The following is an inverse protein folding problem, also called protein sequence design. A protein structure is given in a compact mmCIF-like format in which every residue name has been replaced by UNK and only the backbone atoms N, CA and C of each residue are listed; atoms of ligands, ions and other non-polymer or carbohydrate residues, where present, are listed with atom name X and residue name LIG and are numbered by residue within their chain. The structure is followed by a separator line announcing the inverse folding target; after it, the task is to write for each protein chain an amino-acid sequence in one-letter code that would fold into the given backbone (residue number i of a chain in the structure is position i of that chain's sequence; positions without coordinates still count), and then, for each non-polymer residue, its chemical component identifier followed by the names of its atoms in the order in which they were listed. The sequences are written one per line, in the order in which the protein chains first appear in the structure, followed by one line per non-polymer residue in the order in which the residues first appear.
data_IF_070980570942
#
_entry.id   IF_070980570942
#
_cell.length_a   1.000
_cell.length_b   1.000
_cell.length_c   1.000
_cell.angle_alpha   90.00
_cell.angle_beta   90.00
_cell.angle_gamma   90.00
#
_symmetry.space_group_name_H-M   'P 1'
#
loop_
_entity.id
_entity.type
_entity.pdbx_description
1 polymer ?
#
# COMPACT_ATOMS: atom_id res chain seq x y z
N UNK A 1 -18.90 -12.87 -6.76
CA UNK A 1 -18.08 -11.84 -6.60
C UNK A 1 -18.19 -11.27 -7.86
N UNK A 2 -18.12 -9.97 -7.92
CA UNK A 2 -18.30 -8.92 -9.08
C UNK A 2 -16.88 -8.92 -9.73
N UNK A 3 -16.78 -9.62 -10.60
CA UNK A 3 -15.71 -9.41 -11.85
C UNK A 3 -16.03 -7.99 -12.23
N UNK A 4 -14.76 -6.97 -12.07
CA UNK A 4 -15.40 -5.55 -12.55
C UNK A 4 -13.48 -4.86 -12.77
N UNK A 5 -12.30 -5.48 -12.97
CA UNK A 5 -11.29 -4.72 -13.38
C UNK A 5 -11.49 -3.74 -14.03
N UNK A 6 -12.15 -3.00 -14.56
CA UNK A 6 -12.49 -1.79 -15.45
C UNK A 6 -12.98 -0.46 -14.10
N UNK A 7 -13.56 -1.61 -12.80
CA UNK A 7 -13.18 -0.34 -11.53
C UNK A 7 -12.33 -0.18 -10.65
N UNK A 8 -11.41 -1.40 -10.44
CA UNK A 8 -10.00 -1.57 -10.07
C UNK A 8 -9.04 -0.69 -10.78
N UNK A 9 -9.36 -0.79 -12.54
CA UNK A 9 -8.02 0.08 -12.80
C UNK A 9 -8.41 1.76 -12.74
N UNK A 10 -10.01 2.74 -12.33
CA UNK A 10 -10.19 3.54 -11.90
C UNK A 10 -10.31 3.54 -11.07
N UNK A 11 -10.50 3.28 -9.60
CA UNK A 11 -9.78 3.44 -8.49
C UNK A 11 -8.36 3.72 -8.75
N UNK A 12 -7.43 3.15 -9.01
CA UNK A 12 -6.26 3.00 -9.17
C UNK A 12 -5.89 4.11 -9.52
N UNK A 13 -5.86 4.94 -10.62
CA UNK A 13 -6.09 5.70 -11.71
C UNK A 13 -6.28 6.98 -10.45
N UNK A 14 -7.29 6.86 -9.96
CA UNK A 14 -8.39 8.13 -9.13
C UNK A 14 -7.18 8.31 -7.94
N UNK A 15 -6.82 7.20 -7.35
CA UNK A 15 -5.64 7.42 -6.25
C UNK A 15 -4.68 8.35 -6.12
N UNK A 16 -4.40 7.79 -7.68
CA UNK A 16 -2.86 8.34 -8.35
C UNK A 16 -3.42 10.12 -8.70
N UNK A 17 -4.20 10.10 -8.72
CA UNK A 17 -4.99 11.20 -9.93
C UNK A 17 -4.14 13.11 -9.45
N UNK A 18 -3.52 13.38 -10.57
CA UNK A 18 -3.07 14.84 -10.47
C UNK A 18 -2.30 14.97 -8.62
N UNK A 19 -1.86 13.92 -8.27
CA UNK A 19 -0.14 14.05 -7.52
C UNK A 19 0.40 15.60 -7.90
N UNK A 20 0.77 16.23 -6.83
CA UNK A 20 1.69 17.64 -6.88
C UNK A 20 1.10 18.62 -7.63
N UNK A 21 -0.36 18.55 -8.76
CA UNK A 21 -0.43 19.30 -9.29
C UNK A 21 -1.32 20.61 -8.63
N UNK A 22 -0.60 21.80 -8.30
CA UNK A 22 -1.54 22.80 -7.77
C UNK A 22 -2.67 23.66 -8.75
N UNK A 23 -3.64 23.08 -8.54
CA UNK A 23 -4.63 24.49 -9.13
C UNK A 23 -5.91 24.59 -8.92
N UNK A 24 -5.80 25.73 -7.93
CA UNK A 24 -7.19 26.71 -7.07
C UNK A 24 -6.99 25.61 -5.42
N UNK A 25 -7.35 26.24 -4.89
CA UNK A 25 -7.65 25.59 -3.06
C UNK A 25 -8.81 24.44 -3.24
N UNK A 26 -10.24 24.64 -4.22
CA UNK A 26 -11.29 24.01 -3.78
C UNK A 26 -10.80 23.12 -4.25
N UNK A 27 -10.99 22.70 -5.97
CA UNK A 27 -9.74 21.64 -6.28
C UNK A 27 -9.48 20.81 -6.23
N UNK A 28 -8.25 21.30 -5.55
CA UNK A 28 -7.47 20.57 -4.59
C UNK A 28 -7.85 20.12 -3.67
N UNK A 29 -9.18 20.64 -2.84
CA UNK A 29 -9.55 19.70 -1.60
C UNK A 29 -10.78 18.58 -2.33
N UNK A 30 -11.43 18.84 -3.29
CA UNK A 30 -12.15 17.96 -4.26
C UNK A 30 -11.06 16.82 -4.57
N UNK A 31 -9.79 16.92 -5.37
CA UNK A 31 -9.34 16.35 -5.64
C UNK A 31 -8.36 15.02 -4.35
N UNK A 32 -7.92 15.66 -3.32
CA UNK A 32 -7.37 15.14 -1.88
C UNK A 32 -8.91 14.29 -1.65
N UNK A 33 -9.68 14.27 -1.49
CA UNK A 33 -11.19 13.70 -1.26
C UNK A 33 -11.42 12.24 -2.08
N UNK A 34 -11.04 13.03 -3.23
CA UNK A 34 -11.22 11.53 -4.59
C UNK A 34 -10.44 10.57 -4.55
N UNK A 35 -8.99 11.07 -4.09
CA UNK A 35 -7.95 10.15 -3.86
C UNK A 35 -7.79 9.13 -2.60
N UNK A 36 -8.54 10.00 -1.51
CA UNK A 36 -8.90 9.36 -0.04
C UNK A 36 -9.53 8.39 -0.34
N UNK A 37 -10.88 8.41 -0.95
CA UNK A 37 -11.98 7.52 -1.31
C UNK A 37 -11.51 6.37 -2.04
N UNK A 38 -10.44 6.77 -2.81
CA UNK A 38 -10.45 5.83 -3.87
C UNK A 38 -9.59 4.68 -3.23
N UNK A 39 -8.75 5.26 -2.39
CA UNK A 39 -7.40 4.66 -1.20
C UNK A 39 -8.08 3.56 -0.59
N UNK A 40 -9.37 4.15 0.13
CA UNK A 40 -10.26 3.92 1.10
C UNK A 40 -10.62 2.53 0.35
N UNK A 41 -11.32 2.39 -0.81
CA UNK A 41 -12.14 1.75 -1.03
C UNK A 41 -11.43 0.53 -2.06
N UNK A 42 -9.83 1.03 -2.28
CA UNK A 42 -9.14 -0.25 -2.65
C UNK A 42 -8.67 -1.09 -2.08
N UNK A 43 -8.16 -0.44 -0.88
CA UNK A 43 -8.09 -1.16 0.66
C UNK A 43 -9.01 -2.01 1.37
N UNK A 44 -10.44 -1.62 1.16
CA UNK A 44 -11.16 -2.52 1.28
C UNK A 44 -11.51 -3.84 0.69
N UNK A 45 -11.27 -3.75 -0.94
CA UNK A 45 -11.13 -4.54 -1.68
C UNK A 45 -10.19 -5.48 -1.06
N UNK A 46 -8.84 -5.28 -1.00
CA UNK A 46 -8.02 -5.80 -0.86
C UNK A 46 -7.91 -6.22 0.81
N UNK A 47 -8.63 -6.13 1.86
CA UNK A 47 -8.85 -6.82 2.82
C UNK A 47 -9.83 -7.80 2.64
N UNK A 48 -10.77 -7.64 1.74
CA UNK A 48 -12.20 -8.80 1.66
C UNK A 48 -11.98 -9.06 0.58
N UNK A 49 -11.14 -9.28 -0.55
CA UNK A 49 -10.71 -9.51 -1.79
C UNK A 49 -10.17 -11.29 -1.96
N UNK A 50 -10.64 -12.11 -2.57
CA UNK A 50 -10.13 -13.12 -2.81
C UNK A 50 -8.87 -13.30 -3.63
N UNK A 51 -8.37 -14.21 -4.21
CA UNK A 51 -7.44 -14.85 -5.06
C UNK A 51 -7.25 -13.88 -6.34
N UNK A 52 -8.98 -13.77 -6.94
CA UNK A 52 -8.81 -13.00 -8.35
C UNK A 52 -8.52 -11.27 -7.87
N UNK A 53 -9.16 -11.00 -6.82
CA UNK A 53 -9.44 -9.54 -6.30
C UNK A 53 -7.81 -9.45 -6.12
N UNK A 54 -7.01 -9.89 -4.97
CA UNK A 54 -5.98 -9.70 -5.19
C UNK A 54 -4.69 -9.87 -6.48
N UNK A 55 -5.12 -10.51 -7.42
CA UNK A 55 -4.36 -10.76 -8.60
C UNK A 55 -4.41 -9.21 -9.30
N UNK A 56 -6.08 -8.75 -9.25
CA UNK A 56 -6.19 -7.60 -10.55
C UNK A 56 -5.95 -6.37 -9.56
N UNK A 57 -5.97 -6.34 -8.21
CA UNK A 57 -5.07 -5.31 -7.41
C UNK A 57 -3.68 -4.82 -8.08
N UNK A 58 -2.59 -6.24 -8.26
CA UNK A 58 -1.49 -5.85 -8.54
C UNK A 58 -1.01 -5.65 -9.57
N UNK A 59 -2.11 -6.45 -10.99
CA UNK A 59 -2.05 -6.13 -12.53
C UNK A 59 -2.45 -4.44 -12.91
N UNK A 60 -3.18 -3.87 -11.38
CA UNK A 60 -3.48 -2.43 -11.63
C UNK A 60 -2.51 -1.45 -10.88
N UNK A 61 -1.49 -1.82 -10.17
CA UNK A 61 -0.54 -0.90 -9.91
C UNK A 61 -1.09 -0.48 -8.45
N UNK A 62 -1.50 -1.61 -7.56
CA UNK A 62 -1.64 -1.45 -6.53
C UNK A 62 -0.59 -1.05 -5.59
N UNK A 63 0.59 -1.44 -5.52
CA UNK A 63 1.93 -1.72 -4.80
C UNK A 63 1.78 -0.33 -5.54
N UNK A 64 1.99 0.32 -6.32
CA UNK A 64 2.46 1.93 -6.63
C UNK A 64 1.70 3.03 -6.26
N UNK A 65 -0.18 2.27 -6.12
CA UNK A 65 -1.00 3.35 -4.91
C UNK A 65 -0.54 3.76 -3.97
N UNK A 66 0.19 2.52 -3.02
CA UNK A 66 0.29 2.54 -1.73
C UNK A 66 1.47 3.24 -1.00
N UNK A 67 3.03 2.89 -2.31
CA UNK A 67 3.83 3.61 -2.51
C UNK A 67 3.52 5.55 -2.52
N UNK A 68 2.95 5.83 -3.78
CA UNK A 68 2.31 7.01 -3.89
C UNK A 68 1.85 7.53 -2.58
N UNK A 69 0.83 6.64 -2.30
CA UNK A 69 -0.09 7.17 -0.81
C UNK A 69 1.31 7.12 0.25
N UNK A 70 2.15 6.22 0.75
CA UNK A 70 3.50 6.77 1.42
C UNK A 70 3.81 8.07 1.37
N UNK A 71 4.08 8.19 0.62
CA UNK A 71 5.62 9.63 -0.21
C UNK A 71 4.57 10.83 0.42
N UNK A 72 3.49 10.76 -0.25
CA UNK A 72 2.53 11.83 0.67
C UNK A 72 2.54 12.44 1.76
N UNK A 73 3.00 11.39 2.86
CA UNK A 73 2.79 11.78 4.48
C UNK A 73 4.02 12.88 4.84
N UNK A 74 3.72 14.11 4.76
CA UNK A 74 4.57 14.82 4.72
C UNK A 74 4.36 16.28 5.81
N UNK A 75 3.47 15.95 6.70
CA UNK A 75 3.05 16.82 7.76
C UNK A 75 4.15 16.78 8.98
N UNK A 76 3.66 17.18 9.88
CA UNK A 76 4.53 17.18 11.27
C UNK A 76 3.38 16.80 12.48
N UNK A 77 4.00 15.80 13.45
CA UNK A 77 3.20 15.63 14.64
C UNK A 77 2.56 14.45 14.37
N UNK A 78 1.70 14.02 15.78
CA UNK A 78 0.91 12.56 16.35
C UNK A 78 -0.06 12.26 15.15
N UNK A 79 -0.99 12.88 14.41
CA UNK A 79 -1.74 12.55 13.76
C UNK A 79 -1.16 12.19 12.37
N UNK A 80 -0.07 12.65 12.18
CA UNK A 80 1.35 12.17 10.65
C UNK A 80 1.75 10.80 10.96
N UNK A 81 2.49 10.99 12.52
CA UNK A 81 2.73 9.32 12.48
C UNK A 81 2.45 8.33 12.76
N UNK A 82 0.84 8.53 13.00
CA UNK A 82 -0.35 7.46 13.07
C UNK A 82 -0.26 6.94 11.54
N UNK A 83 -0.30 7.92 10.94
CA UNK A 83 -1.31 7.67 9.75
C UNK A 83 0.76 7.39 8.79
N UNK A 84 1.47 7.38 8.67
CA UNK A 84 2.79 6.60 8.75
C UNK A 84 2.64 5.24 9.31
N UNK A 85 2.45 5.15 10.51
CA UNK A 85 2.20 3.46 10.95
C UNK A 85 1.20 2.96 10.21
N UNK A 86 -0.05 3.09 10.17
CA UNK A 86 -0.79 2.97 9.45
C UNK A 86 -0.86 2.48 8.31
N UNK A 87 0.42 2.66 7.18
CA UNK A 87 0.48 2.66 6.26
C UNK A 87 1.31 1.72 6.18
N UNK A 88 2.28 1.37 7.01
CA UNK A 88 3.47 0.96 6.69
C UNK A 88 2.86 -0.81 7.23
N UNK A 89 1.96 -0.64 8.17
CA UNK A 89 0.83 -1.86 8.70
C UNK A 89 0.37 -2.60 6.99
N UNK A 90 -0.41 -1.61 6.28
CA UNK A 90 -0.97 -1.92 5.42
C UNK A 90 -0.02 -2.11 4.02
N UNK A 91 1.08 -1.94 4.32
CA UNK A 91 2.25 -2.74 3.06
C UNK A 91 2.59 -4.18 3.30
N UNK A 92 3.05 -4.38 5.05
CA UNK A 92 3.26 -5.53 5.53
C UNK A 92 2.71 -6.34 5.64
N UNK A 93 1.23 -6.07 5.90
CA UNK A 93 0.05 -7.11 5.54
C UNK A 93 -0.37 -7.52 4.08
N UNK A 94 -0.27 -6.70 3.19
CA UNK A 94 -0.17 -6.81 2.22
C UNK A 94 1.09 -8.11 1.26
N UNK A 95 1.66 -7.55 1.83
CA UNK A 95 2.62 -8.30 1.16
C UNK A 95 3.06 -9.93 1.85
N UNK A 96 2.64 -9.62 3.16
CA UNK A 96 2.67 -10.99 3.92
C UNK A 96 1.61 -12.16 3.91
N UNK A 97 0.50 -11.51 3.37
CA UNK A 97 -0.86 -11.84 3.05
C UNK A 97 -0.67 -12.85 1.16
N UNK A 98 -0.31 -12.09 0.41
CA UNK A 98 0.81 -12.22 -0.72
C UNK A 98 1.72 -13.84 -1.21
N UNK A 99 2.72 -13.46 0.27
CA UNK A 99 4.09 -13.84 0.15
C UNK A 99 3.74 -15.48 1.20
N UNK A 100 2.73 -15.73 2.53
CA UNK A 100 1.92 -16.47 2.98
C UNK A 100 0.92 -17.58 3.07
N UNK A 101 0.04 -16.36 1.90
CA UNK A 101 -1.28 -16.59 2.14
C UNK A 101 -2.34 -15.96 3.22
N UNK A 102 -3.42 -16.23 2.72
CA UNK A 102 -4.44 -15.53 3.87
C UNK A 102 -5.28 -16.34 4.50
N UNK A 103 -5.63 -16.73 5.84
CA UNK A 103 -6.26 -17.39 6.29
C UNK A 103 -7.52 -16.70 7.13
N UNK A 104 -7.44 -15.35 6.68
CA UNK A 104 -8.68 -14.24 7.34
C UNK A 104 -9.91 -14.47 6.78
N UNK A 105 -10.67 -13.45 6.35
CA UNK A 105 -12.29 -13.42 5.74
C UNK A 105 -12.28 -14.31 4.36
N UNK A 106 -11.36 -13.94 3.62
CA UNK A 106 -11.03 -14.54 2.25
C UNK A 106 -9.73 -15.61 2.29
N UNK A 107 -10.14 -16.59 2.52
CA UNK A 107 -8.82 -17.38 2.44
C UNK A 107 -8.07 -17.63 0.93
N UNK A 108 -6.71 -17.44 0.71
CA UNK A 108 -6.32 -17.68 -0.55
C UNK A 108 -4.71 -18.25 -0.24
N UNK A 109 -4.61 -19.61 -1.07
CA UNK A 109 -3.01 -19.89 -0.98
C UNK A 109 -2.06 -18.62 -1.56
N UNK A 110 -0.60 -19.26 -1.04
CA UNK A 110 0.22 -18.29 -1.42
C UNK A 110 0.65 -17.81 -2.93
N UNK A 111 0.61 -16.15 -3.20
CA UNK A 111 0.82 -16.31 -4.22
C UNK A 111 1.83 -15.16 -4.62
N UNK A 112 3.02 -15.91 -4.76
CA UNK A 112 4.66 -15.35 -4.39
C UNK A 112 5.03 -14.70 -5.72
N UNK A 113 4.52 -14.75 -6.66
CA UNK A 113 5.35 -13.90 -7.57
C UNK A 113 3.81 -12.40 -7.42
N UNK A 114 2.90 -12.74 -7.11
CA UNK A 114 2.19 -11.26 -6.59
C UNK A 114 2.86 -10.85 -5.87
N UNK A 115 3.76 -10.73 -4.96
CA UNK A 115 4.01 -10.62 -3.27
C UNK A 115 5.42 -9.64 -4.32
N UNK A 116 6.17 -10.70 -5.22
CA UNK A 116 7.33 -10.17 -6.02
C UNK A 116 6.87 -8.72 -6.84
N UNK A 117 5.90 -9.43 -7.85
CA UNK A 117 5.51 -7.68 -8.33
C UNK A 117 5.15 -6.98 -8.13
N UNK A 118 4.80 -6.79 -6.34
CA UNK A 118 4.22 -5.67 -5.57
C UNK A 118 5.74 -4.97 -5.18
N UNK A 119 6.38 -5.74 -4.50
CA UNK A 119 7.69 -5.06 -4.29
C UNK A 119 8.14 -4.74 -5.06
N UNK A 120 8.50 -4.77 -6.94
CA UNK A 120 8.90 -4.23 -7.59
C UNK A 120 8.42 -2.92 -8.11
N UNK A 121 6.81 -2.63 -7.71
CA UNK A 121 6.05 -1.75 -8.03
C UNK A 121 6.38 -0.65 -6.15
N UNK A 122 6.77 -1.29 -5.20
CA UNK A 122 7.31 -0.24 -4.35
C UNK A 122 9.01 0.25 -4.95
N UNK A 123 9.49 -0.29 -5.29
CA UNK A 123 10.77 -0.36 -5.73
C UNK A 123 10.96 0.84 -6.76
N UNK A 124 10.12 0.77 -7.93
CA UNK A 124 10.19 1.49 -8.99
C UNK A 124 9.43 2.61 -8.47
N UNK A 125 8.76 3.00 -7.75
CA UNK A 125 8.29 4.18 -7.14
C UNK A 125 9.18 5.26 -6.39
N UNK A 126 10.36 4.31 -5.42
CA UNK A 126 11.34 4.88 -5.24
C UNK A 126 10.79 5.26 -3.84
N UNK A 127 9.56 4.08 -3.08
CA UNK A 127 9.16 4.41 -1.59
C UNK A 127 10.27 3.51 -0.35
N UNK A 128 10.87 2.09 -0.91
CA UNK A 128 11.91 1.97 0.04
C UNK A 128 12.74 2.83 0.61
N UNK A 129 13.06 4.26 -0.09
CA UNK A 129 14.11 4.88 0.23
C UNK A 129 12.95 5.59 1.89
N UNK A 130 12.01 5.83 1.25
CA UNK A 130 11.38 6.14 2.64
C UNK A 130 10.63 5.55 3.76
N UNK A 131 11.11 4.00 3.33
CA UNK A 131 10.90 3.26 4.28
C UNK A 131 12.22 3.53 5.15
N UNK A 132 13.15 3.39 4.54
CA UNK A 132 14.11 3.11 5.37
C UNK A 132 14.48 4.57 6.10
N UNK A 133 13.98 5.76 5.78
CA UNK A 133 13.80 6.58 6.53
C UNK A 133 13.28 6.84 7.86
N UNK A 134 11.91 5.93 7.63
CA UNK A 134 11.14 5.64 8.47
C UNK A 134 11.93 4.34 9.88
N UNK A 135 13.07 3.79 9.15
CA UNK A 135 13.69 2.34 10.11
C UNK A 135 14.92 3.51 11.14
N UNK A 136 14.90 4.83 10.76
CA UNK A 136 15.71 5.72 11.86
C UNK A 136 14.73 6.93 12.29
N UNK A 137 13.53 6.35 12.51
CA UNK A 137 12.90 7.50 13.25
C UNK A 137 12.69 7.10 14.72
N UNK A 138 12.61 8.56 15.49
CA UNK A 138 13.09 8.29 16.85
C UNK A 138 12.11 8.52 17.93
N UNK A 139 10.97 8.36 17.27
CA UNK A 139 9.14 8.42 17.95
C UNK A 139 8.71 7.02 18.26
N UNK A 140 8.45 6.89 19.59
CA UNK A 140 7.98 5.55 19.94
C UNK A 140 6.62 5.27 20.16
N UNK A 141 5.91 6.58 20.09
CA UNK A 141 4.09 6.30 20.35
C UNK A 141 3.32 5.19 19.61
N UNK A 142 4.26 5.42 18.15
CA UNK A 142 3.78 4.60 17.22
C UNK A 142 4.41 3.30 17.01
N UNK A 143 5.78 3.11 17.58
CA UNK A 143 6.75 2.44 17.15
C UNK A 143 7.00 2.44 15.60
N UNK A 144 6.59 3.62 15.07
CA UNK A 144 6.74 3.25 13.15
C UNK A 144 8.26 3.08 12.84
N UNK A 145 9.52 3.15 13.72
CA UNK A 145 10.96 2.49 13.53
C UNK A 145 10.57 1.10 13.42
N UNK A 146 9.86 0.07 14.41
CA UNK A 146 8.91 -1.18 14.35
C UNK A 146 8.78 -1.92 12.93
N UNK A 147 7.54 -1.04 12.62
CA UNK A 147 6.68 -1.55 11.60
C UNK A 147 7.76 -1.54 10.22
N UNK A 148 8.26 -0.41 9.69
CA UNK A 148 9.27 -0.48 8.63
C UNK A 148 10.64 -1.12 9.08
N UNK A 149 11.07 -1.58 9.61
CA UNK A 149 11.81 -2.58 9.94
C UNK A 149 11.14 -4.13 9.44
N UNK A 150 9.86 -4.34 9.94
CA UNK A 150 9.28 -5.46 9.37
C UNK A 150 8.54 -5.78 7.94
N UNK A 151 8.10 -4.50 7.44
CA UNK A 151 8.35 -4.21 6.37
C UNK A 151 9.70 -4.78 5.29
N UNK A 152 10.54 -4.14 5.65
CA UNK A 152 11.87 -4.41 5.17
C UNK A 152 12.10 -5.33 4.92
N UNK A 153 12.13 -5.94 6.32
CA UNK A 153 12.20 -7.84 6.72
C UNK A 153 11.30 -9.03 5.80
N UNK A 154 9.85 -8.71 6.00
CA UNK A 154 9.20 -8.60 4.43
C UNK A 154 9.58 -9.24 3.24
N UNK A 155 9.90 -7.74 2.86
CA UNK A 155 10.61 -7.76 1.46
C UNK A 155 11.81 -8.41 0.93
N UNK A 156 12.47 -8.77 1.95
CA UNK A 156 13.80 -9.53 2.08
C UNK A 156 13.34 -10.92 1.81
N UNK A 157 12.34 -11.23 2.42
CA UNK A 157 11.99 -12.94 2.95
C UNK A 157 11.28 -13.19 1.43
N UNK A 158 10.35 -12.05 0.70
CA UNK A 158 9.71 -12.48 -0.33
C UNK A 158 10.91 -13.37 -1.81
N UNK A 159 12.11 -13.43 -1.68
CA UNK A 159 13.00 -14.03 -2.40
C UNK A 159 13.26 -15.09 -1.60
N UNK A 160 13.16 -15.35 -0.53
CA UNK A 160 13.85 -16.88 0.05
C UNK A 160 12.25 -17.85 -0.10
N UNK A 161 12.51 -18.97 -0.73
CA UNK A 161 11.73 -19.43 -1.05
C UNK A 161 11.12 -20.49 0.23
N UNK A 162 9.81 -20.59 0.27
CA UNK A 162 9.27 -21.79 1.52
C UNK A 162 9.57 -22.96 1.01
N UNK A 163 10.42 -23.35 1.86
CA UNK A 163 10.56 -25.16 2.11
C UNK A 163 9.75 -25.97 2.40
#
# INVERSE_FOLDING_TARGET
MIKLPKLFRSLSALACYKIGAHIGQEINRQRLEVRSWSRDCLKQIQENGDEYDQTVLVNYGYGKVMSISFSTAGGIGEEEDYEIQQRLNYIQWFLGDLHEGSNRQQSFQPLPLLARNTEEQIEEEGANEEIEAQMNNIEIEWNIKGYANDVKSMALNLFIPNN
#
